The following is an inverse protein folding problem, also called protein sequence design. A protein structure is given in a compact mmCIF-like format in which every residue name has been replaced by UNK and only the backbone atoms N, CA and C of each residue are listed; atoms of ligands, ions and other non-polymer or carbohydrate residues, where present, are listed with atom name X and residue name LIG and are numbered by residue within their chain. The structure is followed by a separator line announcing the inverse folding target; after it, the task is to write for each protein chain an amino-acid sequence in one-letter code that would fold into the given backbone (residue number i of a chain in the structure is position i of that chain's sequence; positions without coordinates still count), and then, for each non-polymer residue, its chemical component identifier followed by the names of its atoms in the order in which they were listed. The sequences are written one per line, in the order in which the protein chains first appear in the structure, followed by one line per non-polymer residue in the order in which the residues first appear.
data_IF_486516427051
#
_entry.id   IF_486516427051
#
_cell.length_a   1.000
_cell.length_b   1.000
_cell.length_c   1.000
_cell.angle_alpha   90.00
_cell.angle_beta   90.00
_cell.angle_gamma   90.00
#
_symmetry.space_group_name_H-M   'P 1'
#
loop_
_entity.id
_entity.type
_entity.pdbx_description
1 polymer ?
#
# COMPACT_ATOMS: atom_id res chain seq x y z
N UNK A 1 -4.84 40.04 8.08
CA UNK A 1 -3.83 39.44 8.54
C UNK A 1 -3.85 37.67 9.19
N UNK A 2 -4.93 38.01 9.86
CA UNK A 2 -5.88 36.81 10.72
C UNK A 2 -6.45 35.85 9.73
N UNK A 3 -6.68 35.79 8.81
CA UNK A 3 -7.70 35.10 8.05
C UNK A 3 -6.87 34.20 7.33
N UNK A 4 -5.96 34.87 6.74
CA UNK A 4 -4.28 34.34 6.13
C UNK A 4 -3.96 33.39 6.57
N UNK A 5 -3.87 33.31 7.72
CA UNK A 5 -3.12 32.45 8.85
C UNK A 5 -4.01 30.78 8.72
N UNK A 6 -5.48 31.64 9.34
CA UNK A 6 -6.40 30.59 9.27
C UNK A 6 -6.32 29.56 8.11
N UNK A 7 -6.47 30.12 6.56
CA UNK A 7 -6.61 29.57 5.84
C UNK A 7 -5.43 28.71 5.50
N UNK A 8 -3.84 29.35 5.67
CA UNK A 8 -3.04 28.31 5.71
C UNK A 8 -2.79 27.32 6.48
N UNK A 9 -3.44 27.34 7.80
CA UNK A 9 -4.11 26.19 8.68
C UNK A 9 -4.60 25.33 8.13
N UNK A 10 -5.93 25.87 7.90
CA UNK A 10 -7.03 25.19 6.78
C UNK A 10 -6.71 24.04 5.64
N UNK A 11 -5.70 24.68 4.90
CA UNK A 11 -5.12 24.27 3.48
C UNK A 11 -4.49 23.04 4.24
N UNK A 12 -3.44 23.19 5.44
CA UNK A 12 -2.31 21.83 5.99
C UNK A 12 -3.19 20.54 6.48
N UNK A 13 -4.05 21.32 7.42
CA UNK A 13 -5.13 20.13 8.00
C UNK A 13 -5.85 19.53 6.86
N UNK A 14 -6.09 19.89 5.98
CA UNK A 14 -6.43 19.54 4.86
C UNK A 14 -5.54 18.41 3.82
N UNK A 15 -4.79 18.85 3.64
CA UNK A 15 -3.37 18.39 3.00
C UNK A 15 -3.03 17.02 3.54
N UNK A 16 -2.81 17.24 4.99
CA UNK A 16 -2.60 16.25 5.72
C UNK A 16 -3.61 15.17 5.54
N UNK A 17 -4.73 15.31 6.10
CA UNK A 17 -6.01 13.98 6.26
C UNK A 17 -6.17 13.68 4.22
N UNK A 18 -5.55 14.29 3.54
CA UNK A 18 -5.45 13.35 2.47
C UNK A 18 -4.28 12.71 2.22
N UNK A 19 -3.32 13.49 2.87
CA UNK A 19 -1.89 12.21 3.27
C UNK A 19 -2.53 10.76 3.93
N UNK A 20 -3.29 11.12 5.18
CA UNK A 20 -3.65 9.84 5.72
C UNK A 20 -4.30 8.95 5.33
N UNK A 21 -5.27 10.08 4.35
CA UNK A 21 -6.54 8.80 3.70
C UNK A 21 -5.68 7.77 2.34
N UNK A 22 -4.26 8.69 1.86
CA UNK A 22 -3.98 7.81 0.46
C UNK A 22 -3.25 6.48 1.36
N UNK A 23 -2.50 7.08 2.41
CA UNK A 23 -1.83 6.10 2.90
C UNK A 23 -2.47 4.76 3.31
N UNK A 24 -3.72 5.28 4.12
CA UNK A 24 -4.66 4.21 4.70
C UNK A 24 -5.53 3.38 3.64
N UNK A 25 -5.38 4.04 2.78
CA UNK A 25 -6.01 2.71 1.23
C UNK A 25 -4.93 2.21 0.78
N UNK A 26 -3.09 2.88 0.78
CA UNK A 26 -2.30 1.64 0.42
C UNK A 26 -2.16 0.84 1.45
N UNK A 27 -2.10 1.11 2.93
CA UNK A 27 -1.65 -0.25 3.77
C UNK A 27 -2.84 -0.89 3.56
N UNK A 28 -3.93 -1.41 3.32
CA UNK A 28 -4.60 -2.17 3.29
C UNK A 28 -4.39 -3.03 1.97
N UNK A 29 -3.65 -2.78 1.18
CA UNK A 29 -3.25 -3.66 -0.08
C UNK A 29 -1.96 -3.81 0.43
N UNK A 30 -1.28 -3.21 1.33
CA UNK A 30 -0.03 -3.86 1.76
C UNK A 30 -0.48 -4.54 2.77
N UNK A 31 -1.27 -4.66 3.69
CA UNK A 31 -1.37 -6.12 4.34
C UNK A 31 -1.54 -7.35 4.01
N UNK A 32 -2.09 -7.43 3.21
CA UNK A 32 -2.69 -8.66 2.24
C UNK A 32 -1.08 -9.40 1.59
N UNK A 33 -0.29 -8.11 0.55
CA UNK A 33 1.29 -8.69 0.63
C UNK A 33 2.41 -8.78 1.99
N UNK A 34 2.26 -8.18 3.07
CA UNK A 34 2.87 -8.59 4.11
C UNK A 34 2.19 -9.63 4.87
N UNK A 35 1.25 -10.58 4.84
CA UNK A 35 0.72 -11.23 4.74
C UNK A 35 1.24 -12.50 4.27
N UNK A 36 1.34 -12.61 2.49
CA UNK A 36 1.73 -13.25 1.58
C UNK A 36 3.18 -13.70 2.27
N UNK A 37 4.04 -12.87 2.59
CA UNK A 37 5.40 -12.97 2.72
C UNK A 37 5.11 -13.64 4.45
N UNK A 38 4.42 -13.17 5.10
CA UNK A 38 4.36 -13.99 6.60
C UNK A 38 4.45 -15.58 6.21
N UNK A 39 3.44 -16.21 5.39
CA UNK A 39 2.85 -17.55 5.04
C UNK A 39 4.27 -17.80 4.30
N UNK A 40 5.08 -17.76 3.33
CA UNK A 40 6.00 -17.94 2.89
C UNK A 40 7.41 -17.70 3.88
N UNK A 41 7.49 -17.07 4.50
CA UNK A 41 8.59 -16.98 5.77
C UNK A 41 8.30 -18.12 6.88
N UNK A 42 7.02 -18.37 6.84
CA UNK A 42 6.74 -19.27 7.53
C UNK A 42 6.72 -20.47 7.45
N UNK A 43 6.43 -20.64 5.84
CA UNK A 43 6.79 -21.96 5.63
C UNK A 43 8.43 -22.55 5.16
N UNK A 44 9.31 -21.96 5.08
CA UNK A 44 10.62 -22.10 4.52
C UNK A 44 11.34 -22.01 6.35
N UNK A 45 10.74 -21.21 7.13
CA UNK A 45 10.86 -21.73 8.36
C UNK A 45 10.52 -22.77 9.08
N UNK A 46 9.95 -23.50 8.74
CA UNK A 46 8.85 -24.92 9.40
C UNK A 46 10.27 -25.54 8.80
N UNK A 47 10.07 -25.59 7.12
CA UNK A 47 11.59 -26.49 6.46
C UNK A 47 13.03 -26.34 7.16
N UNK A 48 13.39 -24.84 7.39
CA UNK A 48 14.86 -25.02 8.07
C UNK A 48 14.77 -25.61 9.51
N UNK A 49 13.91 -25.07 10.20
CA UNK A 49 13.66 -25.61 11.55
C UNK A 49 13.94 -26.93 11.98
N UNK A 50 13.22 -27.92 10.96
CA UNK A 50 13.06 -29.47 10.87
C UNK A 50 14.35 -29.87 10.49
N UNK A 51 14.65 -29.45 9.41
CA UNK A 51 16.02 -29.85 8.82
C UNK A 51 17.04 -29.57 9.89
N UNK A 52 17.48 -28.45 10.01
CA UNK A 52 18.62 -28.04 11.77
C UNK A 52 18.12 -29.16 12.46
N UNK A 53 17.07 -29.25 12.86
CA UNK A 53 16.94 -30.11 14.35
C UNK A 53 17.17 -31.76 13.83
N UNK A 54 16.48 -31.85 12.74
CA UNK A 54 17.00 -33.49 12.59
C UNK A 54 17.96 -33.82 12.61
N UNK A 55 19.06 -33.03 11.80
CA UNK A 55 20.44 -33.15 11.66
C UNK A 55 20.95 -32.89 12.90
N UNK A 56 21.09 -31.92 13.78
CA UNK A 56 21.57 -31.68 14.94
C UNK A 56 21.15 -33.10 16.15
N UNK A 57 20.11 -34.15 15.77
CA UNK A 57 19.67 -35.14 16.30
C UNK A 57 20.15 -36.25 16.12
N UNK A 58 20.14 -36.27 14.61
CA UNK A 58 20.69 -37.40 14.14
C UNK A 58 22.56 -37.64 14.67
N UNK A 59 23.20 -36.59 14.58
CA UNK A 59 24.61 -36.93 15.20
C UNK A 59 24.79 -36.36 16.25
N UNK A 60 26.40 -37.23 16.89
CA UNK A 60 26.24 -37.37 18.34
C UNK A 60 27.67 -35.72 18.45
N UNK A 61 27.21 -34.87 19.27
CA UNK A 61 27.50 -33.97 19.11
C UNK A 61 29.09 -33.59 19.12
N UNK A 62 29.98 -35.32 19.86
CA UNK A 62 31.28 -35.00 19.20
C UNK A 62 31.53 -35.33 17.85
N UNK A 63 30.49 -35.71 16.93
CA UNK A 63 30.90 -36.12 15.71
C UNK A 63 30.69 -35.02 14.54
N UNK A 64 29.45 -33.79 15.39
CA UNK A 64 29.25 -32.99 14.40
C UNK A 64 29.79 -32.46 12.75
N UNK A 65 29.94 -32.92 12.14
CA UNK A 65 30.70 -31.77 10.83
C UNK A 65 30.34 -30.54 10.52
N UNK A 66 30.01 -30.20 11.77
CA UNK A 66 29.97 -28.22 12.16
C UNK A 66 31.18 -27.99 12.85
N UNK A 67 31.83 -27.00 12.33
CA UNK A 67 32.60 -26.23 13.61
C UNK A 67 32.04 -25.28 14.27
N UNK A 68 32.64 -25.33 15.82
CA UNK A 68 31.93 -24.89 17.11
C UNK A 68 31.34 -23.44 16.26
N UNK A 69 31.85 -22.62 15.83
CA UNK A 69 31.01 -21.65 15.54
C UNK A 69 29.82 -22.16 14.52
N UNK A 70 29.79 -22.73 13.65
CA UNK A 70 28.16 -23.08 12.55
C UNK A 70 27.91 -24.08 13.69
N UNK A 71 27.68 -24.67 14.72
CA UNK A 71 26.89 -25.02 15.62
C UNK A 71 26.00 -24.09 16.69
N UNK A 72 26.91 -22.51 16.89
CA UNK A 72 26.68 -21.24 17.07
C UNK A 72 25.60 -21.14 16.42
N UNK A 73 26.11 -21.04 15.45
CA UNK A 73 24.88 -20.08 14.13
C UNK A 73 24.10 -21.28 14.16
N UNK A 74 23.77 -22.52 13.82
CA UNK A 74 22.84 -23.46 13.92
C UNK A 74 21.67 -23.20 15.10
N UNK A 75 21.87 -23.36 16.27
CA UNK A 75 21.38 -22.85 17.19
C UNK A 75 20.84 -21.37 17.29
N UNK A 76 21.43 -20.06 16.97
CA UNK A 76 20.83 -19.22 16.66
C UNK A 76 19.89 -18.76 15.90
N UNK A 77 20.06 -19.00 14.69
CA UNK A 77 19.19 -18.81 13.65
C UNK A 77 18.06 -19.97 13.38
N UNK A 78 18.14 -21.47 13.85
CA UNK A 78 17.26 -22.29 13.49
C UNK A 78 16.48 -23.03 14.59
N UNK A 79 17.61 -22.51 16.29
CA UNK A 79 17.13 -23.21 17.34
C UNK A 79 16.05 -23.51 17.50
N UNK A 80 14.54 -22.39 17.10
CA UNK A 80 13.12 -22.68 17.31
C UNK A 80 12.38 -21.83 15.91
N UNK A 81 11.05 -22.08 15.50
CA UNK A 81 10.49 -21.71 14.39
C UNK A 81 10.61 -20.20 14.66
N UNK A 82 10.53 -19.61 15.54
CA UNK A 82 9.85 -17.97 15.50
C UNK A 82 11.31 -17.31 15.57
N UNK A 83 12.40 -17.80 16.08
CA UNK A 83 13.99 -17.41 15.96
C UNK A 83 14.13 -17.90 14.17
N UNK A 84 13.87 -19.02 13.49
CA UNK A 84 14.33 -19.07 12.12
C UNK A 84 13.45 -18.05 11.34
N UNK A 85 12.08 -17.77 11.68
CA UNK A 85 11.32 -16.90 10.90
C UNK A 85 11.91 -15.21 10.87
N UNK A 86 12.27 -14.85 12.25
CA UNK A 86 12.99 -13.76 12.49
C UNK A 86 14.32 -13.46 11.35
N UNK A 87 15.25 -14.91 11.70
CA UNK A 87 16.18 -15.02 10.64
C UNK A 87 16.17 -14.99 8.93
N UNK A 88 15.36 -15.62 9.00
CA UNK A 88 14.36 -15.68 7.51
C UNK A 88 14.05 -13.82 6.79
N UNK A 89 13.68 -13.25 7.63
CA UNK A 89 13.39 -12.04 8.01
C UNK A 89 14.29 -10.76 7.85
N UNK A 90 15.10 -10.81 8.75
CA UNK A 90 16.44 -10.50 8.57
C UNK A 90 17.19 -10.61 7.59
N UNK A 91 17.33 -11.59 6.86
CA UNK A 91 18.09 -11.70 5.47
C UNK A 91 17.61 -10.75 4.37
N UNK A 92 16.20 -11.04 4.46
CA UNK A 92 15.67 -9.97 3.66
C UNK A 92 15.16 -8.49 3.69
N UNK A 93 15.53 -8.21 4.84
CA UNK A 93 15.37 -6.81 5.22
C UNK A 93 17.03 -6.12 5.55
N UNK A 94 18.08 -7.18 5.58
CA UNK A 94 18.78 -6.34 5.52
C UNK A 94 19.60 -6.14 7.30
N UNK A 95 19.15 -7.15 7.81
CA UNK A 95 19.31 -7.05 9.33
C UNK A 95 20.30 -8.40 9.80
N UNK A 96 20.74 -9.16 9.40
CA UNK A 96 21.49 -9.62 8.98
C UNK A 96 22.23 -10.30 7.42
N UNK A 97 23.84 -10.76 7.93
CA UNK A 97 24.47 -11.26 6.50
C UNK A 97 23.78 -12.69 5.91
N UNK A 98 23.14 -13.10 5.04
CA UNK A 98 22.56 -13.92 4.14
C UNK A 98 23.43 -15.20 4.68
N UNK A 99 24.99 -14.43 4.30
CA UNK A 99 26.16 -15.65 4.61
C UNK A 99 26.15 -15.99 5.82
N UNK A 100 25.51 -15.85 6.85
CA UNK A 100 25.95 -16.12 8.65
C UNK A 100 24.80 -17.35 8.21
N UNK A 101 23.72 -16.87 7.90
CA UNK A 101 22.04 -17.70 8.11
C UNK A 101 22.55 -19.38 7.17
N UNK A 102 23.34 -18.77 6.07
CA UNK A 102 23.11 -20.38 4.85
C UNK A 102 24.51 -21.08 5.67
N UNK A 103 25.32 -20.63 5.91
CA UNK A 103 26.67 -21.07 6.58
C UNK A 103 26.12 -22.73 7.40
N UNK A 104 25.76 -22.56 8.32
CA UNK A 104 24.90 -23.89 9.33
C UNK A 104 24.17 -25.10 8.39
N UNK A 105 23.61 -24.15 7.24
CA UNK A 105 22.75 -25.20 6.56
C UNK A 105 23.48 -26.15 5.05
N UNK A 106 24.98 -25.37 5.04
CA UNK A 106 25.34 -26.02 4.05
C UNK A 106 25.99 -27.32 4.94
N UNK A 107 26.43 -27.10 5.98
CA UNK A 107 26.99 -28.24 6.76
C UNK A 107 25.89 -29.64 6.81
N UNK A 108 24.19 -29.47 6.69
CA UNK A 108 23.38 -29.72 6.73
C UNK A 108 23.47 -30.77 5.39
N UNK A 109 23.56 -30.02 4.68
CA UNK A 109 23.73 -30.37 2.95
C UNK A 109 23.52 -29.38 1.84
N UNK A 110 24.21 -29.42 1.00
CA UNK A 110 24.03 -28.22 -0.21
C UNK A 110 22.59 -28.37 -0.93
N UNK A 111 21.84 -29.25 -1.16
CA UNK A 111 20.61 -29.24 -1.40
C UNK A 111 19.82 -27.91 -0.20
N UNK A 112 19.75 -27.95 1.23
CA UNK A 112 19.44 -26.83 1.89
C UNK A 112 19.62 -25.41 1.38
N UNK A 113 20.98 -25.50 1.17
CA UNK A 113 21.84 -23.88 0.60
C UNK A 113 20.81 -23.53 -0.84
N UNK A 114 21.23 -24.48 -1.20
CA UNK A 114 20.26 -23.80 -2.63
C UNK A 114 18.45 -23.74 -2.18
N UNK A 115 17.90 -24.68 -1.39
CA UNK A 115 16.44 -24.08 -0.87
C UNK A 115 16.42 -22.74 -0.29
N UNK A 116 17.52 -22.24 0.28
CA UNK A 116 17.55 -20.65 1.02
C UNK A 116 18.25 -19.95 -0.15
N UNK A 117 18.76 -20.49 -0.57
CA UNK A 117 19.14 -19.00 -2.36
C UNK A 117 17.78 -19.04 -2.97
N UNK A 118 16.96 -19.99 -3.21
CA UNK A 118 15.84 -20.25 -3.90
C UNK A 118 14.62 -19.08 -2.92
N UNK A 119 14.95 -19.67 -1.76
CA UNK A 119 13.78 -18.52 -0.56
C UNK A 119 14.21 -16.51 -0.72
N UNK A 120 15.50 -17.10 -0.97
CA UNK A 120 16.01 -15.40 -0.73
C UNK A 120 15.75 -14.87 -2.17
N UNK A 121 16.32 -15.73 -3.10
CA UNK A 121 16.03 -15.04 -4.96
C UNK A 121 14.06 -14.76 -5.12
N UNK A 122 13.53 -15.56 -4.50
CA UNK A 122 11.97 -15.66 -4.92
C UNK A 122 11.42 -14.43 -3.74
N UNK A 123 11.76 -14.25 -2.83
CA UNK A 123 11.44 -13.43 -1.91
C UNK A 123 12.18 -11.72 -2.62
N UNK A 124 13.29 -11.61 -2.90
CA UNK A 124 13.28 -10.36 -3.76
C UNK A 124 12.90 -10.09 -5.24
N UNK A 125 13.05 -11.11 -5.92
CA UNK A 125 12.58 -11.19 -7.30
C UNK A 125 10.98 -11.27 -7.35
N UNK A 126 10.47 -12.23 -6.65
CA UNK A 126 8.92 -12.28 -7.23
C UNK A 126 8.10 -11.53 -5.54
N UNK A 127 8.54 -11.56 -4.59
CA UNK A 127 7.76 -10.68 -3.56
C UNK A 127 7.77 -9.42 -2.98
N UNK A 128 9.02 -8.80 -3.42
CA UNK A 128 9.02 -7.18 -3.15
C UNK A 128 8.93 -6.45 -4.54
N UNK A 129 9.03 -7.12 -5.49
CA UNK A 129 8.31 -7.15 -6.96
C UNK A 129 6.53 -6.95 -6.60
N UNK A 130 6.10 -8.02 -6.34
CA UNK A 130 4.76 -7.84 -6.14
C UNK A 130 3.99 -6.50 -5.13
N UNK A 131 4.61 -6.56 -4.28
CA UNK A 131 5.13 -5.67 -3.27
C UNK A 131 4.43 -4.23 -3.76
N UNK A 132 5.62 -3.82 -4.39
CA UNK A 132 6.22 -2.42 -5.54
C UNK A 132 4.81 -2.36 -6.36
N UNK A 133 4.27 -3.31 -7.82
CA UNK A 133 3.69 -3.54 -8.17
C UNK A 133 1.64 -3.18 -7.97
N UNK A 134 1.58 -3.57 -6.42
CA UNK A 134 0.39 -3.23 -5.52
C UNK A 134 0.61 -1.98 -5.21
N UNK A 135 1.54 -1.48 -4.70
CA UNK A 135 1.87 -0.10 -4.84
C UNK A 135 1.34 0.68 -5.79
N UNK A 136 1.83 0.72 -6.43
CA UNK A 136 2.21 1.09 -8.17
C UNK A 136 0.70 1.67 -8.57
N UNK A 137 -0.17 0.28 -8.89
CA UNK A 137 -1.34 0.16 -8.95
C UNK A 137 -2.54 1.11 -8.03
N UNK A 138 -2.30 0.92 -6.77
CA UNK A 138 -2.68 2.03 -5.89
C UNK A 138 -2.67 3.45 -5.99
N UNK A 139 -1.58 2.84 -6.13
CA UNK A 139 -1.23 4.76 -6.49
C UNK A 139 -1.54 5.42 -8.08
N UNK A 140 -1.68 4.91 -9.04
CA UNK A 140 -2.47 4.86 -10.24
C UNK A 140 -3.62 5.00 -10.29
N UNK A 141 -4.34 4.05 -9.41
CA UNK A 141 -5.92 4.18 -8.93
C UNK A 141 -6.32 5.04 -8.41
N UNK A 142 -5.39 5.90 -7.46
CA UNK A 142 -5.17 7.11 -6.66
C UNK A 142 -5.79 8.39 -7.54
N UNK A 143 -5.13 8.03 -8.34
CA UNK A 143 -4.74 8.96 -9.48
C UNK A 143 -5.72 9.55 -10.39
N UNK A 144 -6.10 8.46 -11.03
CA UNK A 144 -7.60 7.90 -12.10
C UNK A 144 -9.04 8.29 -10.83
N UNK A 145 -8.61 8.24 -9.78
CA UNK A 145 -10.06 8.16 -8.92
C UNK A 145 -10.12 9.90 -8.24
N UNK A 146 -9.37 10.64 -8.44
CA UNK A 146 -8.80 12.18 -8.46
C UNK A 146 -9.41 12.60 -9.42
N UNK A 147 -8.91 12.22 -10.77
CA UNK A 147 -9.32 12.68 -11.94
C UNK A 147 -11.06 12.80 -12.03
N UNK A 148 -11.28 11.58 -11.74
CA UNK A 148 -12.89 11.38 -12.08
C UNK A 148 -13.75 12.60 -11.27
N UNK A 149 -13.32 12.37 -9.75
CA UNK A 149 -13.87 13.04 -8.96
C UNK A 149 -13.91 14.79 -9.33
N UNK A 150 -12.58 15.31 -10.12
CA UNK A 150 -12.45 16.54 -10.26
C UNK A 150 -13.53 16.61 -11.38
N UNK A 151 -13.87 15.92 -11.97
CA UNK A 151 -14.60 16.05 -13.81
C UNK A 151 -15.87 16.22 -13.12
N UNK A 152 -16.32 15.25 -12.56
CA UNK A 152 -17.72 15.25 -11.82
C UNK A 152 -18.27 16.42 -11.22
N UNK A 153 -17.17 17.02 -10.21
CA UNK A 153 -17.43 18.40 -9.15
C UNK A 153 -17.78 19.31 -10.55
N UNK A 154 -17.01 19.29 -12.14
CA UNK A 154 -17.06 20.64 -12.99
C UNK A 154 -18.63 20.22 -13.73
N UNK A 155 -18.69 19.18 -13.98
CA UNK A 155 -20.25 18.91 -14.30
C UNK A 155 -21.20 19.00 -13.36
N UNK A 156 -21.16 18.73 -12.19
CA UNK A 156 -22.02 19.05 -11.07
C UNK A 156 -22.31 20.42 -11.11
N UNK A 157 -21.20 21.47 -11.24
CA UNK A 157 -21.37 22.62 -11.02
C UNK A 157 -21.76 23.74 -12.44
N UNK A 158 -21.76 22.68 -13.75
CA UNK A 158 -22.10 23.14 -14.84
C UNK A 158 -23.13 23.46 -15.05
N UNK A 159 -23.84 22.10 -14.35
CA UNK A 159 -25.58 21.58 -14.42
C UNK A 159 -26.56 22.55 -13.67
N UNK A 160 -25.51 22.79 -11.94
CA UNK A 160 -26.44 23.89 -11.15
C UNK A 160 -26.22 24.99 -11.78
N UNK A 161 -25.16 25.40 -12.16
CA UNK A 161 -25.43 26.99 -13.11
C UNK A 161 -26.45 27.18 -13.96
N UNK A 162 -26.38 26.01 -14.94
CA UNK A 162 -27.32 26.06 -16.17
C UNK A 162 -29.12 25.51 -15.87
N UNK A 163 -29.06 24.79 -14.55
CA UNK A 163 -30.51 24.94 -13.64
C UNK A 163 -30.93 26.67 -13.13
N UNK A 164 -29.61 26.90 -12.42
CA UNK A 164 -30.31 28.46 -12.10
C UNK A 164 -30.35 29.76 -12.93
N UNK A 165 -29.83 29.46 -14.18
CA UNK A 165 -29.99 30.17 -15.00
C UNK A 165 -31.36 29.75 -15.87
N UNK A 166 -32.16 28.24 -16.35
CA UNK A 166 -33.37 28.22 -16.36
C UNK A 166 -34.44 28.32 -15.36
N UNK A 167 -34.04 28.40 -14.09
CA UNK A 167 -34.96 28.84 -13.31
C UNK A 167 -35.37 30.47 -13.12
N UNK A 168 -34.11 31.03 -13.53
CA UNK A 168 -34.42 32.52 -13.85
C UNK A 168 -35.21 32.69 -14.90
N UNK A 169 -34.63 32.36 -15.61
CA UNK A 169 -35.13 32.61 -16.80
C UNK A 169 -36.88 32.29 -17.34
N UNK A 170 -37.25 31.01 -16.39
CA UNK A 170 -39.05 30.62 -16.60
C UNK A 170 -39.47 31.54 -15.80
N UNK A 171 -39.07 32.29 -15.00
CA UNK A 171 -39.02 33.42 -14.26
C UNK A 171 -39.62 34.93 -15.07
N UNK A 172 -39.16 34.82 -15.84
CA UNK A 172 -39.26 36.16 -16.92
C UNK A 172 -39.97 35.92 -17.78
N UNK A 173 -40.21 34.80 -18.50
CA UNK A 173 -40.54 34.09 -19.68
C UNK A 173 -42.63 34.41 -19.65
N UNK A 174 -43.24 33.56 -20.26
CA UNK A 174 -44.52 33.60 -20.34
C UNK A 174 -45.03 32.17 -20.12
N UNK A 175 -45.52 31.94 -18.75
CA UNK A 175 -45.69 30.19 -18.38
C UNK A 175 -46.11 29.90 -19.33
N UNK A 176 -47.04 29.82 -20.52
CA UNK A 176 -48.02 29.06 -21.46
C UNK A 176 -47.36 28.70 -22.84
N UNK A 177 -46.25 29.57 -22.72
CA UNK A 177 -45.59 29.92 -23.94
C UNK A 177 -44.22 29.53 -24.58
N UNK A 178 -43.42 29.53 -22.57
CA UNK A 178 -42.03 29.68 -22.55
C UNK A 178 -41.31 30.55 -23.34
N UNK A 179 -41.92 31.55 -24.29
CA UNK A 179 -41.19 32.54 -24.80
C UNK A 179 -40.69 33.75 -24.23
N UNK A 180 -39.95 34.00 -24.27
CA UNK A 180 -39.28 35.59 -23.01
C UNK A 180 -39.81 36.61 -24.50
N UNK A 181 -40.39 37.44 -24.50
CA UNK A 181 -40.30 38.59 -24.93
C UNK A 181 -39.25 39.79 -24.55
N UNK A 182 -38.84 40.92 -25.59
CA UNK A 182 -37.66 41.71 -25.10
C UNK A 182 -38.83 43.12 -23.84
N UNK A 183 -40.23 43.51 -24.11
CA UNK A 183 -40.65 43.74 -22.83
C UNK A 183 -40.62 42.99 -21.69
N UNK A 184 -41.43 41.98 -22.00
CA UNK A 184 -41.01 41.22 -20.17
C UNK A 184 -40.28 40.82 -19.95
N UNK A 185 -38.49 41.13 -20.89
CA UNK A 185 -37.20 40.93 -19.78
C UNK A 185 -37.02 42.35 -19.31
N UNK A 186 -37.36 43.66 -20.00
CA UNK A 186 -37.12 44.87 -19.13
C UNK A 186 -37.95 45.47 -18.39
N UNK A 187 -39.16 44.26 -18.30
CA UNK A 187 -40.22 44.69 -17.06
C UNK A 187 -39.39 44.14 -15.93
N UNK A 188 -39.10 43.13 -15.75
CA UNK A 188 -38.67 41.91 -14.63
C UNK A 188 -37.67 41.92 -14.56
N UNK A 189 -36.25 42.64 -15.27
CA UNK A 189 -34.56 42.49 -15.28
C UNK A 189 -34.72 43.37 -13.85
N UNK A 190 -34.96 44.44 -13.91
CA UNK A 190 -35.31 45.00 -12.24
C UNK A 190 -35.56 44.26 -11.03
N UNK A 191 -36.28 43.30 -11.49
CA UNK A 191 -36.68 42.53 -10.27
C UNK A 191 -35.57 42.27 -8.70
N UNK A 192 -36.37 42.10 -7.94
CA UNK A 192 -35.35 41.51 -6.03
C UNK A 192 -35.73 39.96 -6.51
N UNK A 193 -35.87 39.22 -7.99
CA UNK A 193 -35.84 38.21 -8.06
C UNK A 193 -34.05 38.16 -9.07
N UNK A 194 -33.73 38.98 -9.36
CA UNK A 194 -33.03 38.61 -10.44
C UNK A 194 -31.65 39.39 -9.78
N UNK A 195 -31.19 40.19 -8.53
CA UNK A 195 -30.33 40.91 -7.89
C UNK A 195 -29.63 39.51 -7.30
#
# INVERSE_FOLDING_TARGET
MKAVRLMRVFRFVMAFRTLITSILYTLKSLFWALMLLVVIVYVFGVLFTQAMNDFLQDHDPDTLPLSFREAELATRYFGSLDLTMLSLYMSIAGGVSWEDVITPLRGVSEVWAFLFLFYISFTYFAVLNVVTGVFCQSAIESAQNDHTAVVHSILKNKKAHADKIRALFSKLGDEKTGAITFAMFEEKIHSPAVQ
#
